data_IF_344923151367
#
_entry.id   IF_344923151367
#
_cell.length_a   1.000
_cell.length_b   1.000
_cell.length_c   1.000
_cell.angle_alpha   90.00
_cell.angle_beta   90.00
_cell.angle_gamma   90.00
#
_symmetry.space_group_name_H-M   'P 1'
#
loop_
_entity.id
_entity.type
_entity.pdbx_description
1 polymer ?
#
# COMPACT_ATOMS: atom_id res chain seq x y z
N UNK A 1 -11.19 -10.87 6.95
CA UNK A 1 -10.10 -9.66 7.60
C UNK A 1 -10.20 -8.70 6.31
N UNK A 2 -9.83 -8.17 6.44
CA UNK A 2 -9.62 -6.59 5.16
C UNK A 2 -8.75 -7.51 4.16
N UNK A 3 -8.69 -6.81 3.12
CA UNK A 3 -8.11 -7.54 1.37
C UNK A 3 -7.00 -6.36 1.64
N UNK A 4 -5.68 -6.48 1.52
CA UNK A 4 -4.83 -6.11 1.51
C UNK A 4 -4.33 -6.24 -0.35
N UNK A 5 -4.12 -5.24 -1.06
CA UNK A 5 -3.47 -4.51 -2.25
C UNK A 5 -2.05 -4.55 -2.39
N UNK A 6 -0.85 -5.10 -2.65
CA UNK A 6 0.07 -4.98 -2.50
C UNK A 6 0.67 -4.14 -3.87
N UNK A 7 0.86 -3.24 -4.28
CA UNK A 7 2.01 -2.39 -5.50
C UNK A 7 2.95 -2.15 -5.18
N UNK A 8 3.59 -2.97 -5.91
CA UNK A 8 5.37 -3.09 -5.76
C UNK A 8 5.56 -3.55 -7.18
N UNK A 9 6.93 -3.02 -7.76
CA UNK A 9 7.68 -3.82 -8.49
C UNK A 9 8.84 -4.47 -8.34
N UNK A 10 9.33 -4.83 -7.07
CA UNK A 10 10.32 -5.50 -6.36
C UNK A 10 10.00 -7.05 -5.78
N UNK A 11 9.71 -8.10 -6.50
CA UNK A 11 9.41 -8.97 -6.51
C UNK A 11 9.56 -9.91 -5.04
N UNK A 12 10.94 -9.33 -4.53
CA UNK A 12 11.57 -10.19 -3.24
C UNK A 12 10.53 -9.30 -2.46
N UNK A 13 10.60 -8.12 -2.51
CA UNK A 13 9.75 -7.86 -1.15
C UNK A 13 7.83 -7.59 -1.57
N UNK A 14 7.67 -7.99 -2.58
CA UNK A 14 6.32 -8.33 -2.77
C UNK A 14 5.46 -9.63 -2.33
N UNK A 15 6.61 -10.74 -2.41
CA UNK A 15 6.39 -12.08 -2.13
C UNK A 15 6.42 -12.25 -0.32
N UNK A 16 7.51 -11.49 -0.14
CA UNK A 16 8.06 -11.46 1.57
C UNK A 16 6.45 -10.88 2.38
N UNK A 17 5.82 -9.91 1.96
CA UNK A 17 4.67 -9.15 2.06
C UNK A 17 3.54 -9.54 1.90
N UNK A 18 3.42 -10.53 0.57
CA UNK A 18 2.39 -11.83 0.35
C UNK A 18 2.29 -12.92 1.66
N UNK A 19 3.02 -13.45 2.10
CA UNK A 19 3.62 -14.85 2.56
C UNK A 19 3.23 -14.02 4.01
N UNK A 20 3.72 -12.86 4.64
CA UNK A 20 3.15 -12.29 6.32
C UNK A 20 2.44 -12.18 6.56
N UNK A 21 1.60 -11.56 5.21
CA UNK A 21 0.07 -11.09 5.30
C UNK A 21 -0.50 -11.93 5.32
N UNK A 22 -0.32 -13.22 4.13
CA UNK A 22 -1.61 -14.18 4.33
C UNK A 22 -1.17 -14.77 5.65
N UNK A 23 0.09 -15.06 6.38
CA UNK A 23 0.21 -15.73 7.55
C UNK A 23 -0.81 -15.63 8.77
N UNK A 24 -1.00 -13.83 8.52
CA UNK A 24 -1.92 -13.57 9.85
C UNK A 24 -3.19 -13.55 9.69
N UNK A 25 -3.74 -13.89 7.86
CA UNK A 25 -4.68 -14.14 7.71
C UNK A 25 -5.92 -13.10 6.90
N UNK A 26 -4.74 -12.16 6.59
CA UNK A 26 -5.13 -11.27 4.98
C UNK A 26 -5.83 -11.71 4.20
N UNK A 27 -6.36 -11.16 3.39
CA UNK A 27 -6.66 -11.69 2.18
C UNK A 27 -6.08 -10.61 1.13
N UNK A 28 -4.87 -11.02 0.14
CA UNK A 28 -4.45 -10.34 -0.51
C UNK A 28 -4.55 -10.43 -2.13
N UNK A 29 -4.05 -9.33 -2.89
CA UNK A 29 -3.97 -9.76 -4.12
C UNK A 29 -2.87 -8.51 -4.56
N UNK A 30 -2.29 -8.86 -5.67
CA UNK A 30 -1.01 -8.51 -5.99
C UNK A 30 -1.19 -7.41 -7.49
N UNK A 31 -0.58 -6.37 -7.87
CA UNK A 31 -0.11 -5.56 -8.65
C UNK A 31 1.56 -5.42 -8.78
N UNK A 32 1.85 -5.65 -10.15
CA UNK A 32 3.67 -5.42 -9.99
C UNK A 32 3.91 -4.29 -10.69
N UNK A 33 2.44 -3.63 -11.87
CA UNK A 33 2.88 -3.21 -12.58
C UNK A 33 2.13 -1.20 -12.51
N UNK A 34 1.78 -0.78 -13.40
CA UNK A 34 0.65 0.51 -13.89
C UNK A 34 -0.37 -0.24 -14.79
N UNK A 35 -0.14 -1.37 -15.56
CA UNK A 35 -1.22 -1.42 -16.51
C UNK A 35 -2.12 -2.31 -15.62
N UNK A 36 -3.47 -1.61 -16.10
CA UNK A 36 -4.83 -1.95 -15.89
C UNK A 36 -5.28 -1.71 -14.52
N UNK A 37 -4.20 -0.93 -14.06
CA UNK A 37 -4.14 -0.62 -11.92
C UNK A 37 -5.70 -0.11 -11.72
N UNK A 38 -6.59 0.99 -12.12
CA UNK A 38 -7.72 1.54 -11.75
C UNK A 38 -8.69 0.32 -12.57
N UNK A 39 -8.67 -0.34 -13.46
CA UNK A 39 -9.62 -1.53 -13.39
C UNK A 39 -9.26 -2.80 -12.13
N UNK A 40 -8.33 -3.07 -11.69
CA UNK A 40 -8.02 -3.99 -11.06
C UNK A 40 -8.07 -3.52 -9.38
N UNK A 41 -8.49 -2.34 -9.23
CA UNK A 41 -8.52 -1.61 -7.73
C UNK A 41 -10.42 -1.25 -7.75
N UNK A 42 -11.13 -1.09 -9.09
CA UNK A 42 -12.42 -1.79 -9.41
C UNK A 42 -12.85 -3.02 -9.01
N UNK A 43 -12.05 -3.84 -9.68
CA UNK A 43 -12.68 -5.36 -9.67
C UNK A 43 -12.29 -5.82 -8.14
N UNK A 44 -11.20 -5.49 -7.82
CA UNK A 44 -10.72 -6.17 -6.24
C UNK A 44 -11.10 -5.26 -5.32
N UNK A 45 -11.42 -3.98 -5.11
CA UNK A 45 -11.66 -3.32 -3.74
C UNK A 45 -11.09 -3.59 -2.78
N UNK A 46 -10.02 -3.28 -3.01
CA UNK A 46 -9.04 -3.66 -1.59
C UNK A 46 -8.76 -2.30 -0.60
N UNK A 47 -9.49 -2.79 0.86
CA UNK A 47 -9.39 -2.32 1.89
C UNK A 47 -8.48 -0.98 2.40
N UNK A 48 -7.17 -1.96 2.20
CA UNK A 48 -5.42 -1.41 2.45
C UNK A 48 -5.24 -1.06 1.09
N UNK A 49 -4.56 -0.44 0.86
CA UNK A 49 -3.08 -0.46 -0.12
C UNK A 49 -1.88 -0.05 0.43
N UNK A 50 -0.76 -1.21 -0.16
CA UNK A 50 0.46 -1.62 0.20
C UNK A 50 1.29 -0.87 -1.11
N UNK A 51 2.00 0.58 -0.81
CA UNK A 51 2.42 0.68 -1.98
C UNK A 51 3.61 1.39 -1.99
N UNK A 52 4.52 0.57 -2.72
CA UNK A 52 5.58 1.23 -3.09
C UNK A 52 5.92 2.46 -3.97
N UNK A 53 6.34 3.53 -3.57
CA UNK A 53 6.03 5.28 -4.22
C UNK A 53 6.82 5.15 -5.73
N UNK A 54 8.14 4.25 -5.69
CA UNK A 54 8.98 4.44 -6.49
C UNK A 54 8.72 3.28 -7.53
N UNK A 55 7.50 3.58 -8.26
CA UNK A 55 7.08 2.90 -8.61
C UNK A 55 7.41 3.01 -10.66
N UNK A 56 8.37 2.41 -11.50
CA UNK A 56 8.61 2.81 -12.94
C UNK A 56 7.17 3.07 -13.49
N UNK A 57 7.78 3.90 -14.55
CA UNK A 57 6.49 4.41 -15.48
C UNK A 57 5.43 4.75 -14.65
N UNK A 58 5.24 5.85 -13.46
CA UNK A 58 3.93 5.57 -12.77
C UNK A 58 3.92 7.33 -12.51
N UNK A 59 3.33 8.03 -12.44
CA UNK A 59 3.35 9.62 -12.40
C UNK A 59 2.61 9.03 -10.69
N UNK A 60 3.31 9.20 -9.58
CA UNK A 60 3.13 8.75 -8.41
C UNK A 60 1.74 9.98 -7.59
N UNK A 61 2.20 11.01 -7.56
CA UNK A 61 1.33 12.10 -6.93
C UNK A 61 -0.09 12.01 -8.14
N UNK A 62 -0.28 12.04 -8.99
CA UNK A 62 -1.32 12.07 -9.95
C UNK A 62 -2.42 10.88 -9.46
N UNK A 63 -1.67 9.40 -9.51
CA UNK A 63 -2.17 8.38 -9.17
C UNK A 63 -2.73 8.22 -8.02
N UNK A 64 -2.31 9.21 -6.95
CA UNK A 64 -2.62 9.10 -5.96
C UNK A 64 -4.31 10.05 -5.34
N UNK A 65 -3.67 10.95 -6.06
CA UNK A 65 -4.47 12.03 -6.71
C UNK A 65 -5.87 11.36 -7.38
N UNK A 66 -5.68 10.67 -7.61
CA UNK A 66 -6.99 10.35 -8.39
C UNK A 66 -7.69 9.04 -7.85
N UNK A 67 -6.51 7.85 -6.74
CA UNK A 67 -7.14 7.28 -5.80
C UNK A 67 -7.85 7.61 -4.78
N UNK A 68 -7.86 8.80 -4.15
CA UNK A 68 -8.46 10.05 -3.07
C UNK A 68 -9.78 10.44 -3.38
N UNK A 69 -9.97 11.04 -4.92
CA UNK A 69 -11.24 11.33 -5.30
C UNK A 69 -12.44 10.76 -5.89
N UNK A 70 -12.15 9.19 -5.66
CA UNK A 70 -12.49 8.29 -6.60
C UNK A 70 -13.48 7.62 -4.99
N UNK A 71 -15.00 8.01 -5.69
CA UNK A 71 -16.22 7.36 -4.92
C UNK A 71 -15.46 6.36 -4.23
N UNK A 72 -15.46 5.59 -5.02
CA UNK A 72 -15.60 3.98 -4.26
C UNK A 72 -14.18 3.52 -3.32
N UNK A 73 -13.14 4.44 -3.43
CA UNK A 73 -11.80 4.11 -2.68
C UNK A 73 -11.63 4.91 -1.72
N UNK A 74 -12.57 5.87 -1.53
CA UNK A 74 -12.76 6.95 0.04
C UNK A 74 -12.87 6.36 1.05
N UNK A 75 -12.43 5.29 1.57
CA UNK A 75 -12.32 4.35 2.66
C UNK A 75 -11.15 3.55 2.75
N UNK A 76 -10.35 3.16 1.63
CA UNK A 76 -9.13 2.37 1.21
C UNK A 76 -8.33 3.19 2.33
N UNK A 77 -7.36 2.42 3.01
CA UNK A 77 -6.26 2.79 3.29
C UNK A 77 -5.26 2.66 2.65
N UNK A 78 -4.25 3.99 2.76
CA UNK A 78 -3.31 3.95 1.86
C UNK A 78 -1.94 3.66 3.35
N UNK A 79 -1.15 3.08 2.19
CA UNK A 79 0.35 2.53 3.41
C UNK A 79 0.97 2.60 2.37
N UNK A 80 2.38 3.74 2.49
CA UNK A 80 3.76 4.15 1.58
C UNK A 80 4.40 2.44 2.53
N UNK A 81 5.47 1.75 1.43
CA UNK A 81 6.54 0.86 1.75
C UNK A 81 7.65 1.69 1.16
N UNK A 82 8.82 1.79 2.02
CA UNK A 82 9.55 2.24 1.89
C UNK A 82 11.08 2.05 2.54
N UNK A 83 11.98 2.34 2.18
CA UNK A 83 13.62 1.36 2.47
C UNK A 83 14.57 2.57 2.87
N UNK A 84 13.97 4.00 2.21
CA UNK A 84 15.19 4.93 2.70
C UNK A 84 14.06 6.34 3.03
N UNK A 85 15.31 7.16 3.47
CA UNK A 85 14.95 8.52 4.34
C UNK A 85 13.33 8.52 4.81
N UNK A 86 13.19 8.40 5.90
CA UNK A 86 11.93 8.16 6.61
C UNK A 86 11.30 9.88 7.36
N UNK A 87 11.99 10.66 7.02
CA UNK A 87 11.61 12.15 6.84
C UNK A 87 11.08 12.73 5.97
N UNK A 88 11.44 12.33 4.98
CA UNK A 88 11.21 12.80 3.42
C UNK A 88 9.75 11.64 3.29
N UNK A 89 9.55 10.51 3.50
CA UNK A 89 8.71 10.07 3.13
C UNK A 89 7.04 10.04 4.44
N UNK A 90 7.69 10.74 5.26
CA UNK A 90 6.67 11.53 6.45
C UNK A 90 6.65 12.65 5.83
N UNK A 91 6.94 13.35 5.39
CA UNK A 91 6.77 14.76 4.67
C UNK A 91 5.84 14.52 3.97
N UNK A 92 6.01 13.49 2.96
CA UNK A 92 5.72 13.12 1.53
C UNK A 92 3.42 12.41 2.40
N UNK A 93 3.36 11.62 2.75
CA UNK A 93 2.32 11.52 3.72
C UNK A 93 1.45 12.42 3.90
N UNK A 94 2.45 13.73 4.83
CA UNK A 94 1.20 14.55 5.36
C UNK A 94 0.81 15.33 4.19
N UNK A 95 1.74 15.38 3.09
CA UNK A 95 1.67 16.47 1.92
C UNK A 95 0.18 15.76 0.84
N UNK A 96 0.41 14.63 0.87
CA UNK A 96 -0.74 13.64 0.15
C UNK A 96 -1.90 13.21 1.04
N UNK A 97 -2.04 13.29 2.45
CA UNK A 97 -2.95 13.02 3.21
C UNK A 97 -3.16 11.79 3.21
N UNK A 98 -2.00 11.25 2.96
CA UNK A 98 -2.35 9.62 3.23
C UNK A 98 -2.06 8.92 5.15
N UNK A 99 -2.33 7.98 5.05
CA UNK A 99 -2.63 7.24 6.17
C UNK A 99 -1.28 6.79 6.96
N UNK A 100 -0.28 6.35 6.53
CA UNK A 100 0.72 6.05 6.93
C UNK A 100 1.88 5.64 6.10
N UNK A 101 3.30 5.34 6.95
CA UNK A 101 4.12 4.21 5.88
C UNK A 101 5.00 4.11 6.81
N UNK A 102 5.30 2.44 6.04
CA UNK A 102 6.13 1.41 6.69
C UNK A 102 7.77 1.30 6.26
N UNK A 103 8.35 1.30 7.02
CA UNK A 103 9.89 1.17 6.75
C UNK A 103 10.55 -0.21 6.76
N UNK A 104 10.99 -0.73 5.50
CA UNK A 104 11.18 -2.42 5.65
C UNK A 104 12.25 -2.72 6.09
N UNK A 105 13.02 -1.31 6.07
CA UNK A 105 14.65 -2.20 7.14
C UNK A 105 13.84 -2.42 8.19
N UNK A 106 12.84 -2.65 9.27
CA UNK A 106 12.83 -2.80 9.99
C UNK A 106 11.87 -4.87 9.95
N UNK A 107 12.19 -4.75 9.15
CA UNK A 107 11.74 -6.35 8.48
C UNK A 107 9.78 -6.25 7.99
N UNK A 108 9.83 -7.23 7.70
CA UNK A 108 8.32 -7.53 6.95
C UNK A 108 7.36 -7.75 8.24
N UNK A 109 8.15 -8.37 9.36
CA UNK A 109 6.72 -9.49 10.38
C UNK A 109 6.38 -8.23 10.81
N UNK A 110 6.14 -7.43 11.16
CA UNK A 110 6.09 -5.85 11.79
C UNK A 110 4.70 -5.51 11.07
N UNK A 111 4.65 -5.74 9.62
CA UNK A 111 3.63 -5.28 8.84
C UNK A 111 1.70 -5.84 9.72
N UNK A 112 1.30 -7.28 9.93
CA UNK A 112 0.14 -6.86 9.82
C UNK A 112 0.04 -6.32 11.56
N UNK A 113 0.73 -6.47 12.32
CA UNK A 113 0.45 -5.70 13.58
C UNK A 113 -0.11 -4.02 13.34
N UNK A 114 1.25 -3.12 12.25
CA UNK A 114 1.51 -2.22 12.06
C UNK A 114 -0.07 -2.03 11.49
N UNK A 115 -0.84 -2.63 10.66
CA UNK A 115 -2.20 -2.71 9.81
C UNK A 115 -3.63 -2.52 10.55
N UNK A 116 -3.05 -3.48 11.47
CA UNK A 116 -4.45 -3.38 13.11
C UNK A 116 -4.79 -2.74 13.61
N UNK A 117 -3.53 -1.58 13.51
CA UNK A 117 -3.82 -0.04 14.41
C UNK A 117 -4.84 0.23 13.47
N UNK A 118 -5.12 0.39 12.65
CA UNK A 118 -6.20 0.97 11.51
C UNK A 118 -6.95 0.60 11.70
N UNK A 119 -7.78 -0.35 12.65
CA UNK A 119 -9.06 -0.95 12.38
C UNK A 119 -9.19 -1.17 14.14
N UNK A 120 -8.46 -0.42 15.17
CA UNK A 120 -8.49 -0.71 16.48
C UNK A 120 -9.28 0.75 16.87
N UNK A 121 -10.45 0.46 17.43
CA UNK A 121 -11.26 1.10 18.13
C UNK A 121 -10.58 2.24 19.51
#
# INVERSE_FOLDING_TARGET
MPKVMILDHVLTEVFALEKVLKNAGYSVCLLTGAYGLLAKFDFEKPDILLFNPDMPNMETDSFLQTLMTAPTMQNMIIVLICSEDADAIEAYCRQMNLHGYYMIENGFDGIPEYLSHFYDD
#
